data_IF_751853317284
#
_entry.id   IF_751853317284
#
_cell.length_a   1.000
_cell.length_b   1.000
_cell.length_c   1.000
_cell.angle_alpha   90.00
_cell.angle_beta   90.00
_cell.angle_gamma   90.00
#
_symmetry.space_group_name_H-M   'P 1'
#
loop_
_entity.id
_entity.type
_entity.pdbx_description
1 polymer ?
#
# COMPACT_ATOMS: atom_id res chain seq x y z
N UNK A 1 9.19 -11.09 -14.11
CA UNK A 1 8.15 -10.12 -14.47
C UNK A 1 8.28 -8.85 -15.31
N UNK A 2 7.69 -8.54 -16.57
CA UNK A 2 8.01 -6.93 -17.17
C UNK A 2 7.23 -6.01 -16.55
N UNK A 3 7.53 -5.40 -15.84
CA UNK A 3 6.52 -4.21 -15.14
C UNK A 3 6.22 -3.19 -16.55
N UNK A 4 5.22 -2.57 -16.73
CA UNK A 4 4.55 -1.77 -17.95
C UNK A 4 5.50 -0.03 -16.94
N UNK A 5 5.76 -0.53 -15.93
CA UNK A 5 6.48 0.80 -15.25
C UNK A 5 8.14 0.85 -14.89
N UNK A 6 8.95 1.53 -15.21
CA UNK A 6 10.12 1.67 -15.15
C UNK A 6 10.40 2.09 -13.33
N UNK A 7 11.29 0.98 -12.90
CA UNK A 7 11.36 0.82 -11.37
C UNK A 7 12.04 2.62 -11.36
N UNK A 8 11.48 3.34 -10.68
CA UNK A 8 12.12 4.59 -9.90
C UNK A 8 12.78 4.46 -9.13
N UNK A 9 13.64 5.49 -8.56
CA UNK A 9 15.19 5.44 -7.69
C UNK A 9 15.31 6.57 -7.44
N UNK A 10 14.86 6.82 -6.43
CA UNK A 10 15.09 8.41 -5.56
C UNK A 10 16.87 8.58 -5.20
N UNK A 11 17.18 9.58 -4.33
CA UNK A 11 18.06 9.91 -4.29
C UNK A 11 18.30 9.62 -2.62
N UNK A 12 19.29 9.09 -2.16
CA UNK A 12 19.65 8.36 -0.91
C UNK A 12 19.21 9.30 0.46
N UNK A 13 18.96 10.77 -0.17
CA UNK A 13 18.30 11.85 0.93
C UNK A 13 17.36 12.27 0.35
N UNK A 14 16.66 11.68 -0.26
CA UNK A 14 15.41 11.82 -0.44
C UNK A 14 14.24 10.67 -0.10
N UNK A 15 15.41 9.50 -0.43
CA UNK A 15 14.70 8.53 0.42
C UNK A 15 15.37 7.34 0.84
N UNK A 16 15.47 6.24 1.86
CA UNK A 16 16.43 5.76 2.41
C UNK A 16 16.10 4.01 2.17
N UNK A 17 15.02 4.09 1.38
CA UNK A 17 14.80 3.07 0.70
C UNK A 17 13.04 2.56 1.40
N UNK A 18 12.78 2.81 2.22
CA UNK A 18 11.30 3.10 2.96
C UNK A 18 10.12 2.80 1.77
N UNK A 19 10.35 3.80 0.68
CA UNK A 19 9.20 3.94 -0.19
C UNK A 19 8.97 2.69 -1.21
N UNK A 20 10.67 2.29 -1.75
CA UNK A 20 10.45 1.15 -2.27
C UNK A 20 10.04 -0.58 -1.50
N UNK A 21 9.92 -0.35 -0.08
CA UNK A 21 10.37 -1.67 0.83
C UNK A 21 8.89 -1.77 0.96
N UNK A 22 7.83 -0.64 1.35
CA UNK A 22 6.54 -0.49 1.15
C UNK A 22 5.71 -1.24 -0.09
N UNK A 23 6.47 -1.00 -0.94
CA UNK A 23 5.90 -1.41 -2.45
C UNK A 23 6.45 -2.75 -2.62
N UNK A 24 7.27 -3.52 -2.04
CA UNK A 24 7.64 -4.59 -2.38
C UNK A 24 6.79 -5.53 -1.39
N UNK A 25 6.42 -4.73 0.21
CA UNK A 25 5.84 -5.38 1.07
C UNK A 25 4.17 -5.82 0.68
N UNK A 26 3.78 -4.47 -0.19
CA UNK A 26 2.39 -4.31 -0.92
C UNK A 26 2.17 -5.44 -1.73
N UNK A 27 3.12 -5.42 -2.59
CA UNK A 27 3.44 -6.28 -3.83
C UNK A 27 3.09 -7.65 -3.14
N UNK A 28 4.08 -8.20 -2.13
CA UNK A 28 4.08 -9.17 -1.47
C UNK A 28 2.83 -9.85 -1.36
N UNK A 29 2.04 -8.78 -0.80
CA UNK A 29 1.06 -9.43 -0.29
C UNK A 29 -0.24 -9.73 -1.47
N UNK A 30 -0.47 -8.67 -2.67
CA UNK A 30 -1.27 -8.80 -3.46
C UNK A 30 -1.42 -9.03 -4.90
N UNK A 31 -0.11 -9.58 -5.46
CA UNK A 31 0.18 -10.25 -6.45
C UNK A 31 0.05 -11.48 -6.44
N UNK A 32 -0.77 -12.16 -7.62
CA UNK A 32 -1.52 -13.55 -7.34
C UNK A 32 -2.97 -13.65 -7.65
N UNK A 33 -3.33 -12.02 -6.61
CA UNK A 33 -4.71 -12.39 -6.03
C UNK A 33 -5.80 -11.33 -7.20
N UNK A 34 -7.05 -11.14 -6.79
CA UNK A 34 -8.16 -10.44 -7.12
C UNK A 34 -8.77 -9.30 -6.12
N UNK A 35 -8.76 -8.28 -6.62
CA UNK A 35 -9.52 -7.40 -5.51
C UNK A 35 -10.74 -7.13 -5.38
N UNK A 36 -11.75 -7.38 -4.37
CA UNK A 36 -12.77 -7.49 -4.05
C UNK A 36 -13.26 -6.42 -3.73
N UNK A 37 -12.72 -5.53 -2.77
CA UNK A 37 -13.33 -4.23 -2.33
C UNK A 37 -11.80 -3.17 -2.15
N UNK A 38 -12.46 -2.08 -1.67
CA UNK A 38 -11.07 -0.73 -1.02
C UNK A 38 -11.75 -0.29 -1.01
N UNK A 39 -11.51 0.16 0.64
CA UNK A 39 -12.35 0.68 1.68
C UNK A 39 -11.37 2.06 2.45
N UNK A 40 -11.66 3.23 2.35
CA UNK A 40 -10.75 4.26 3.15
C UNK A 40 -11.27 3.92 4.42
N UNK A 41 -10.83 4.52 5.34
CA UNK A 41 -10.73 5.05 6.53
C UNK A 41 -11.43 3.65 7.21
N UNK A 42 -10.65 2.70 7.19
CA UNK A 42 -11.42 1.19 7.60
C UNK A 42 -10.59 0.93 9.01
N UNK A 43 -10.84 0.57 9.61
CA UNK A 43 -10.19 -0.62 10.91
C UNK A 43 -9.06 -1.48 10.25
N UNK A 44 -7.81 -1.52 10.39
CA UNK A 44 -6.98 -2.01 10.51
C UNK A 44 -6.98 -2.96 11.78
N UNK A 45 -6.79 -4.58 11.98
CA UNK A 45 -6.19 -5.36 12.82
C UNK A 45 -5.04 -5.25 13.10
N UNK A 46 -4.28 -4.69 14.02
CA UNK A 46 -2.50 -4.79 14.26
C UNK A 46 -2.25 -6.09 14.76
N UNK A 47 -3.05 -6.75 15.89
CA UNK A 47 -2.81 -7.60 16.63
C UNK A 47 -3.33 -9.44 16.44
N UNK A 48 -2.62 -10.10 15.76
CA UNK A 48 -3.27 -11.42 15.45
C UNK A 48 -3.88 -12.19 16.87
N UNK A 49 -3.93 -11.69 18.00
CA UNK A 49 -4.26 -12.28 19.35
C UNK A 49 -5.90 -12.03 19.19
N UNK A 50 -6.93 -12.88 19.03
CA UNK A 50 -8.22 -12.48 19.23
C UNK A 50 -9.04 -12.39 20.29
N UNK A 51 -8.48 -12.49 21.42
CA UNK A 51 -8.69 -12.34 22.93
C UNK A 51 -7.92 -11.18 24.06
N UNK A 52 -6.91 -10.40 22.86
CA UNK A 52 -6.19 -9.54 23.17
C UNK A 52 -6.66 -8.34 22.05
N UNK A 53 -7.56 -7.96 22.16
CA UNK A 53 -8.15 -6.71 21.88
C UNK A 53 -7.46 -5.65 21.76
N UNK A 54 -6.28 -5.20 21.80
CA UNK A 54 -5.68 -3.76 22.00
C UNK A 54 -6.09 -2.90 21.22
N UNK A 55 -7.43 -2.35 21.15
CA UNK A 55 -8.11 -1.31 19.91
C UNK A 55 -7.20 0.15 19.96
N UNK A 56 -5.81 -0.23 20.01
CA UNK A 56 -5.33 1.20 18.97
C UNK A 56 -6.09 1.42 17.65
N UNK A 57 -7.01 2.12 17.62
CA UNK A 57 -7.91 2.41 16.23
C UNK A 57 -7.23 2.99 15.18
N UNK A 58 -6.22 2.65 14.62
CA UNK A 58 -5.52 2.47 13.56
C UNK A 58 -6.70 2.81 12.38
N UNK A 59 -7.42 3.69 11.69
CA UNK A 59 -8.06 3.66 10.82
C UNK A 59 -7.01 3.53 9.13
N UNK A 60 -7.02 2.80 8.36
CA UNK A 60 -6.18 2.88 7.41
C UNK A 60 -7.13 2.68 5.63
N UNK A 61 -6.46 2.27 4.61
CA UNK A 61 -6.80 1.89 3.34
C UNK A 61 -6.78 0.23 3.08
N UNK A 62 -8.10 -0.32 3.46
CA UNK A 62 -8.18 -1.73 3.26
C UNK A 62 -8.45 -2.34 2.03
N UNK A 63 -7.35 -3.14 1.07
CA UNK A 63 -7.91 -3.78 0.24
C UNK A 63 -8.27 -5.17 0.63
N UNK A 64 -9.39 -5.79 0.28
CA UNK A 64 -9.69 -7.23 0.25
C UNK A 64 -9.77 -7.87 -1.22
N UNK A 65 -8.73 -8.86 -0.64
CA UNK A 65 -8.62 -9.98 -1.85
C UNK A 65 -9.47 -10.76 -2.24
N UNK A 66 -9.54 -11.50 -3.09
CA UNK A 66 -10.51 -12.66 -3.52
C UNK A 66 -10.55 -13.94 -2.85
N UNK A 67 -9.45 -14.21 -1.78
CA UNK A 67 -9.16 -15.34 -0.92
C UNK A 67 -9.85 -14.76 0.33
N UNK A 68 -10.28 -13.82 0.94
CA UNK A 68 -10.93 -13.01 2.14
C UNK A 68 -9.87 -12.36 2.75
N UNK A 69 -8.45 -12.19 2.35
CA UNK A 69 -6.83 -11.47 2.82
C UNK A 69 -7.73 -10.37 2.57
N UNK A 70 -6.85 -9.49 3.90
CA UNK A 70 -7.29 -7.91 3.92
C UNK A 70 -6.04 -7.49 3.45
N UNK A 71 -5.30 -6.34 3.07
CA UNK A 71 -3.90 -6.27 3.70
C UNK A 71 -4.35 -4.62 3.74
N UNK A 72 -4.10 -4.27 4.95
CA UNK A 72 -4.03 -2.56 5.63
C UNK A 72 -3.01 -1.66 5.21
N UNK A 73 -3.16 -0.71 4.46
CA UNK A 73 -2.24 0.57 4.34
C UNK A 73 -2.46 1.19 5.19
N UNK A 74 -1.78 1.57 6.35
CA UNK A 74 -1.75 2.86 7.72
C UNK A 74 -0.85 3.51 7.19
N UNK A 75 -1.06 5.38 7.45
CA UNK A 75 0.01 5.82 6.98
C UNK A 75 0.51 6.25 8.17
N UNK A 76 2.18 6.33 8.21
CA UNK A 76 2.60 6.88 9.07
C UNK A 76 3.40 8.29 9.58
N UNK A 77 3.54 9.02 10.16
CA UNK A 77 4.23 10.41 10.36
C UNK A 77 4.22 10.89 11.89
N UNK A 78 4.86 11.69 11.92
CA UNK A 78 5.30 12.87 13.01
C UNK A 78 5.01 14.12 12.04
N UNK A 79 5.63 15.24 12.88
CA UNK A 79 5.83 16.74 12.94
C UNK A 79 6.96 17.21 11.06
N UNK A 80 7.11 16.15 11.19
CA UNK A 80 8.73 16.28 10.00
C UNK A 80 8.46 15.29 8.94
N UNK A 81 8.01 14.10 9.05
CA UNK A 81 7.69 12.87 8.31
C UNK A 81 6.48 12.83 7.70
N UNK A 82 5.92 11.93 7.08
CA UNK A 82 4.66 11.80 6.70
C UNK A 82 4.44 11.01 5.65
N UNK A 83 3.60 9.82 5.89
CA UNK A 83 2.87 9.24 4.36
C UNK A 83 1.64 9.37 4.76
N UNK A 84 0.66 9.48 3.85
CA UNK A 84 -0.49 8.95 3.51
C UNK A 84 -1.22 8.80 2.41
N UNK A 85 -2.29 7.82 2.02
CA UNK A 85 -2.92 8.02 0.99
C UNK A 85 -4.10 9.26 0.64
N UNK A 86 -4.07 9.65 -0.12
CA UNK A 86 -4.55 11.06 -0.15
C UNK A 86 -5.96 10.56 -0.86
N UNK A 87 -6.04 9.66 -2.19
CA UNK A 87 -6.94 9.13 -2.90
C UNK A 87 -6.83 7.76 -3.32
N UNK A 88 -7.32 7.44 -4.31
CA UNK A 88 -7.55 5.74 -4.76
C UNK A 88 -8.61 5.92 -6.27
N UNK A 89 -8.14 5.37 -7.15
CA UNK A 89 -9.13 5.14 -8.38
C UNK A 89 -9.10 3.64 -8.61
N UNK A 90 -10.27 3.13 -8.44
CA UNK A 90 -10.70 1.62 -8.70
C UNK A 90 -11.05 1.14 -10.23
N UNK A 91 -10.72 0.90 -10.69
CA UNK A 91 -10.83 0.23 -12.12
C UNK A 91 -11.90 -0.81 -11.87
N UNK A 92 -13.19 -0.60 -12.07
CA UNK A 92 -14.34 -1.42 -11.87
C UNK A 92 -14.35 -2.83 -12.95
N UNK A 93 -13.77 -2.07 -14.02
CA UNK A 93 -13.99 -3.03 -15.99
C UNK A 93 -12.78 -4.05 -15.01
N UNK A 94 -11.97 -3.92 -14.72
CA UNK A 94 -10.42 -4.75 -14.39
C UNK A 94 -10.57 -5.31 -13.14
N UNK A 95 -11.47 -5.18 -12.14
CA UNK A 95 -11.43 -5.53 -10.43
C UNK A 95 -11.15 -7.65 -10.52
N UNK A 96 -11.66 -8.20 -11.96
CA UNK A 96 -11.68 -9.21 -11.91
C UNK A 96 -10.57 -9.81 -12.45
N UNK A 97 -9.32 -9.56 -12.99
CA UNK A 97 -8.31 -9.46 -13.05
C UNK A 97 -7.17 -10.41 -12.23
N UNK A 98 -6.28 -10.43 -12.10
CA UNK A 98 -5.13 -11.51 -10.80
C UNK A 98 -4.05 -10.35 -11.15
N UNK A 99 -3.65 -9.43 -9.89
CA UNK A 99 -2.66 -8.81 -9.86
C UNK A 99 -1.75 -9.19 -10.21
N UNK A 100 -0.82 -8.69 -11.51
CA UNK A 100 0.65 -9.25 -11.80
C UNK A 100 1.68 -8.16 -11.42
N UNK A 101 1.64 -7.07 -10.97
CA UNK A 101 2.81 -6.63 -9.87
C UNK A 101 1.92 -5.49 -9.42
N UNK A 102 3.04 -4.33 -9.11
CA UNK A 102 3.06 -2.81 -8.77
C UNK A 102 4.30 -2.17 -9.04
N UNK A 103 3.54 -0.79 -9.65
CA UNK A 103 4.51 -0.02 -9.99
C UNK A 103 4.51 1.32 -9.70
N UNK A 104 5.44 2.13 -9.62
CA UNK A 104 5.28 3.51 -9.13
C UNK A 104 5.47 4.94 -9.97
N UNK A 105 4.79 6.13 -10.31
CA UNK A 105 5.34 7.26 -11.18
C UNK A 105 5.84 7.89 -9.95
N UNK A 106 5.75 9.11 -10.81
CA UNK A 106 5.96 10.78 -9.84
C UNK A 106 6.99 10.78 -8.49
N UNK A 107 7.90 9.93 -8.33
CA UNK A 107 8.63 9.34 -7.20
C UNK A 107 7.55 9.02 -5.82
N UNK A 108 7.00 7.83 -6.77
CA UNK A 108 6.63 7.12 -5.25
C UNK A 108 5.18 7.64 -4.75
N UNK A 109 4.96 9.20 -5.16
CA UNK A 109 3.96 9.53 -5.36
C UNK A 109 2.09 9.18 -5.69
N UNK A 110 2.88 8.13 -6.76
CA UNK A 110 1.50 7.49 -7.85
C UNK A 110 1.94 5.74 -7.61
N UNK A 111 0.95 4.94 -7.27
CA UNK A 111 0.90 3.35 -7.30
C UNK A 111 0.38 2.71 -8.30
N UNK A 112 0.37 1.80 -8.78
CA UNK A 112 0.17 1.56 -9.84
C UNK A 112 -0.43 -0.22 -9.71
N UNK A 113 -1.50 -0.44 -9.03
CA UNK A 113 -1.43 -1.87 -8.67
C UNK A 113 -2.11 -2.69 -10.09
N UNK A 114 -1.23 -3.88 -11.11
CA UNK A 114 -1.53 -3.80 -12.23
C UNK A 114 -2.11 -5.45 -12.47
N UNK A 115 -2.67 -5.29 -13.43
CA UNK A 115 -3.07 -7.07 -14.25
C UNK A 115 -2.19 -6.88 -16.06
N UNK A 116 -2.51 -7.54 -16.47
CA UNK A 116 -2.20 -7.82 -17.83
C UNK A 116 -3.09 -6.60 -18.91
N UNK A 117 -4.07 -6.01 -18.62
CA UNK A 117 -4.58 -5.50 -19.26
C UNK A 117 -4.96 -3.97 -18.20
N UNK A 118 -3.64 -3.80 -17.59
CA UNK A 118 -2.81 -2.41 -17.39
C UNK A 118 -3.87 -2.01 -15.65
N UNK A 119 -3.98 -1.11 -15.02
CA UNK A 119 -3.99 -0.63 -13.56
C UNK A 119 -5.15 -0.82 -13.05
N UNK A 120 -5.45 -1.53 -11.97
CA UNK A 120 -6.62 -2.04 -11.41
C UNK A 120 -6.87 -1.31 -10.45
N UNK A 121 -6.25 -0.62 -9.55
CA UNK A 121 -6.07 0.08 -8.85
C UNK A 121 -5.23 1.42 -8.65
N UNK A 122 -5.59 2.30 -8.55
CA UNK A 122 -4.22 3.75 -8.75
C UNK A 122 -4.33 4.29 -7.18
N UNK A 123 -3.30 4.94 -6.51
CA UNK A 123 -3.00 4.85 -5.25
C UNK A 123 -2.61 6.16 -5.55
N UNK A 124 -3.05 7.23 -5.10
CA UNK A 124 -2.15 8.73 -4.72
C UNK A 124 -1.79 9.10 -3.60
N UNK A 125 -0.40 8.67 -3.37
CA UNK A 125 0.51 9.03 -2.22
C UNK A 125 1.34 9.81 -1.66
N UNK A 126 0.32 10.39 -1.11
CA UNK A 126 0.99 11.89 -0.19
C UNK A 126 2.09 11.55 1.02
N UNK A 127 3.61 11.65 0.64
CA UNK A 127 4.68 11.46 1.49
C UNK A 127 5.65 12.35 1.59
N UNK A 128 6.62 12.59 3.01
CA UNK A 128 7.55 12.89 2.72
C UNK A 128 8.61 12.51 3.94
N UNK A 129 9.84 12.59 3.50
CA UNK A 129 10.69 11.66 4.74
C UNK A 129 11.08 12.56 5.69
N UNK A 130 11.51 14.10 5.43
CA UNK A 130 11.70 15.10 6.41
C UNK A 130 13.45 14.86 6.65
N UNK A 131 14.00 14.56 7.32
CA UNK A 131 15.39 13.82 7.30
C UNK A 131 15.20 12.65 7.40
N UNK A 132 15.66 11.65 6.07
CA UNK A 132 15.24 9.74 5.91
C UNK A 132 16.21 8.75 6.80
N UNK A 133 17.31 9.52 7.38
CA UNK A 133 17.82 8.78 8.48
C UNK A 133 17.15 8.93 9.90
N UNK A 134 16.42 9.83 10.29
CA UNK A 134 16.35 10.54 11.67
C UNK A 134 14.41 10.09 11.83
N UNK A 135 13.28 10.21 10.85
CA UNK A 135 12.24 10.14 11.19
C UNK A 135 11.28 9.06 10.36
N UNK A 136 10.60 8.53 11.04
CA UNK A 136 9.93 7.69 10.49
C UNK A 136 8.58 8.14 9.29
N UNK A 137 8.77 7.33 8.16
CA UNK A 137 7.69 7.41 6.97
C UNK A 137 7.64 6.05 6.60
N UNK A 138 6.59 6.34 6.31
CA UNK A 138 5.91 4.94 5.21
C UNK A 138 4.64 4.49 5.06
N UNK A 139 4.35 3.50 4.99
CA UNK A 139 3.03 3.24 5.24
C UNK A 139 3.32 1.94 6.30
N UNK A 140 2.28 1.62 7.21
CA UNK A 140 2.61 0.41 8.15
C UNK A 140 1.75 -0.60 7.17
N UNK A 141 2.06 -1.51 6.95
CA UNK A 141 1.82 -2.82 5.80
C UNK A 141 1.16 -3.83 6.73
N UNK A 142 -0.23 -4.06 7.12
CA UNK A 142 -1.01 -5.14 7.78
C UNK A 142 -1.45 -6.15 6.49
N UNK A 143 -1.28 -7.42 6.99
CA UNK A 143 -1.92 -8.56 6.32
C UNK A 143 -2.80 -9.19 7.26
N UNK A 144 -4.05 -9.36 7.37
CA UNK A 144 -5.06 -9.88 8.01
C UNK A 144 -5.45 -11.36 7.46
N UNK A 145 -5.23 -12.36 7.81
CA UNK A 145 -5.62 -13.58 7.03
C UNK A 145 -7.42 -13.83 7.15
N UNK A 146 -7.70 -14.42 6.07
CA UNK A 146 -9.22 -15.05 5.71
C UNK A 146 -9.42 -15.63 7.10
N UNK A 147 -10.71 -15.06 8.06
CA UNK A 147 -11.82 -15.43 9.05
C UNK A 147 -12.75 -16.60 8.89
#
# INVERSE_FOLDING_TARGET
>A
MNTPYPTETLDHNDDDGTMPENVATLSEAVVGHRIVNVEKDTRVRQNPDPDKFYWNGNTGTVITLDNGVRVGLIGTGDCCAYTELETFLLHADKIDHIITGIGTTDGYTKWHIFADMGDVLELTVGWSCGNPFYYGYGFEIVVEDAS
#
